data_IF_116551508392
#
_entry.id   IF_116551508392
#
_cell.length_a   1.000
_cell.length_b   1.000
_cell.length_c   1.000
_cell.angle_alpha   90.00
_cell.angle_beta   90.00
_cell.angle_gamma   90.00
#
_symmetry.space_group_name_H-M   'P 1'
#
loop_
_entity.id
_entity.type
_entity.pdbx_description
1 polymer ?
#
# COMPACT_ATOMS: atom_id res chain seq x y z
N UNK A 1 -19.26 -14.56 10.23
CA UNK A 1 -20.02 -15.02 9.22
C UNK A 1 -19.72 -16.15 8.36
N UNK A 2 -20.73 -16.99 8.89
CA UNK A 2 -20.74 -18.72 7.70
C UNK A 2 -20.51 -18.26 6.37
N UNK A 3 -19.92 -18.93 5.66
CA UNK A 3 -20.07 -18.85 4.33
C UNK A 3 -21.69 -19.17 3.35
N UNK A 4 -22.17 -19.69 4.31
CA UNK A 4 -23.31 -20.59 3.93
C UNK A 4 -24.55 -19.06 4.51
N UNK A 5 -24.35 -18.01 5.00
CA UNK A 5 -25.40 -17.76 5.23
C UNK A 5 -25.45 -16.11 4.14
N UNK A 6 -24.20 -16.04 3.85
CA UNK A 6 -24.06 -15.01 2.51
C UNK A 6 -24.42 -15.87 1.30
N UNK A 7 -24.37 -16.80 1.04
CA UNK A 7 -24.80 -17.47 -0.24
C UNK A 7 -26.45 -17.54 -0.01
N UNK A 8 -26.81 -18.01 1.04
CA UNK A 8 -28.05 -18.01 1.02
C UNK A 8 -28.87 -16.58 0.24
N UNK A 9 -28.59 -15.47 1.11
CA UNK A 9 -28.86 -14.45 0.83
C UNK A 9 -28.43 -13.13 -0.30
N UNK A 10 -27.28 -14.11 -0.96
CA UNK A 10 -26.81 -13.78 -2.57
C UNK A 10 -27.89 -14.79 -3.13
N UNK A 11 -28.50 -15.93 -3.55
CA UNK A 11 -29.57 -16.50 -4.09
C UNK A 11 -30.72 -16.00 -4.55
N UNK A 12 -31.06 -15.86 -3.39
CA UNK A 12 -32.83 -15.72 -3.06
C UNK A 12 -33.34 -14.07 -3.39
N UNK A 13 -33.89 -14.18 -4.55
CA UNK A 13 -35.06 -12.86 -4.96
C UNK A 13 -35.91 -12.43 -4.07
N UNK A 14 -35.79 -11.37 -3.67
CA UNK A 14 -36.42 -10.71 -2.88
C UNK A 14 -38.46 -10.57 -2.72
N UNK A 15 -38.88 -11.17 -4.27
CA UNK A 15 -40.16 -11.13 -4.21
C UNK A 15 -41.12 -11.80 -3.67
N UNK A 16 -40.46 -12.85 -3.07
CA UNK A 16 -41.67 -13.74 -2.19
C UNK A 16 -41.07 -13.41 -0.29
N UNK A 17 -42.66 -12.92 -0.51
CA UNK A 17 -42.52 -12.96 1.46
C UNK A 17 -42.16 -13.85 2.59
N UNK A 18 -41.38 -14.86 2.30
CA UNK A 18 -40.23 -15.18 3.31
C UNK A 18 -39.88 -14.93 4.52
N UNK A 19 -40.48 -14.63 5.42
CA UNK A 19 -39.67 -13.70 6.51
C UNK A 19 -38.71 -14.67 6.79
N UNK A 20 -38.36 -15.48 6.77
CA UNK A 20 -37.14 -16.33 7.07
C UNK A 20 -35.41 -16.01 6.32
N UNK A 21 -35.34 -15.07 5.44
CA UNK A 21 -34.06 -14.53 4.94
C UNK A 21 -33.23 -13.84 6.23
N UNK A 22 -32.31 -14.28 6.43
CA UNK A 22 -31.19 -13.40 6.81
C UNK A 22 -31.07 -11.98 6.64
N UNK A 23 -31.48 -11.18 7.84
CA UNK A 23 -31.39 -10.03 7.88
C UNK A 23 -30.37 -9.03 7.16
N UNK A 24 -30.59 -8.71 6.35
CA UNK A 24 -29.31 -7.67 5.76
C UNK A 24 -29.02 -7.03 6.73
N UNK A 25 -28.98 -6.53 7.80
CA UNK A 25 -28.29 -6.15 8.87
C UNK A 25 -27.15 -6.93 9.26
N UNK A 26 -27.72 -8.50 9.98
CA UNK A 26 -26.54 -9.23 10.10
C UNK A 26 -25.61 -9.31 9.40
N UNK A 27 -25.88 -9.68 7.81
CA UNK A 27 -24.48 -9.06 6.78
C UNK A 27 -23.92 -8.13 6.99
N UNK A 28 -24.30 -7.09 6.88
CA UNK A 28 -23.78 -5.62 6.99
C UNK A 28 -22.68 -5.79 7.98
N UNK A 29 -23.83 -5.97 9.10
CA UNK A 29 -22.64 -6.21 10.83
C UNK A 29 -21.59 -6.93 10.40
N UNK A 30 -21.59 -7.96 9.81
CA UNK A 30 -20.27 -8.73 9.68
C UNK A 30 -19.34 -8.81 9.35
N UNK A 31 -19.64 -7.98 7.56
CA UNK A 31 -18.89 -7.46 7.06
C UNK A 31 -18.37 -6.28 7.79
N UNK A 32 -18.99 -5.19 7.88
CA UNK A 32 -18.11 -4.33 8.96
C UNK A 32 -17.00 -4.78 9.93
N UNK A 33 -17.31 -5.81 11.00
CA UNK A 33 -16.85 -6.48 11.79
C UNK A 33 -15.67 -7.06 11.10
N UNK A 34 -15.39 -7.27 9.97
CA UNK A 34 -14.46 -7.92 9.12
C UNK A 34 -13.44 -6.84 8.58
N UNK A 35 -14.40 -6.16 8.08
CA UNK A 35 -13.56 -4.55 7.87
C UNK A 35 -12.59 -4.08 8.91
N UNK A 36 -13.53 -3.83 10.23
CA UNK A 36 -12.65 -2.91 11.32
C UNK A 36 -11.80 -4.02 12.06
N UNK A 37 -11.31 -5.72 11.88
CA UNK A 37 -10.65 -6.58 12.23
C UNK A 37 -9.20 -6.62 11.55
N UNK A 38 -9.49 -5.96 10.33
CA UNK A 38 -7.90 -6.40 9.49
C UNK A 38 -7.31 -4.71 9.68
N UNK A 39 -5.61 -4.92 9.75
CA UNK A 39 -4.85 -4.54 10.14
C UNK A 39 -5.08 -3.19 8.44
N UNK A 40 -5.07 -3.31 7.70
CA UNK A 40 -5.59 -3.10 6.22
C UNK A 40 -5.91 -1.70 6.22
N UNK A 41 -5.78 -0.01 5.91
CA UNK A 41 -7.17 0.81 5.52
C UNK A 41 -7.92 0.61 4.61
N UNK A 42 -8.78 -0.64 5.04
CA UNK A 42 -10.05 -1.19 4.22
C UNK A 42 -11.66 0.48 4.07
N UNK A 43 -11.61 0.65 2.84
CA UNK A 43 -12.70 1.70 3.27
C UNK A 43 -13.81 1.15 2.85
N UNK A 44 -14.15 0.32 2.16
CA UNK A 44 -15.50 -0.74 1.90
C UNK A 44 -15.29 -2.17 1.43
N UNK A 45 -16.04 -2.85 2.20
CA UNK A 45 -16.31 -4.52 1.56
C UNK A 45 -17.72 -4.51 0.98
N UNK A 46 -17.57 -4.78 -0.20
CA UNK A 46 -19.01 -4.71 -1.11
C UNK A 46 -19.17 -6.47 -1.52
N UNK A 47 -20.96 -6.64 -1.29
CA UNK A 47 -20.93 -7.71 -1.75
C UNK A 47 -22.31 -7.70 -3.23
N UNK A 48 -22.24 -7.94 -4.31
CA UNK A 48 -22.84 -7.35 -5.68
C UNK A 48 -22.89 -9.09 -6.05
N UNK A 49 -24.94 -8.80 -6.06
CA UNK A 49 -25.64 -10.21 -6.75
C UNK A 49 -25.71 -9.89 -7.31
N UNK A 50 -25.54 -10.84 -8.67
CA UNK A 50 -26.27 -11.17 -9.93
C UNK A 50 -27.76 -11.17 -9.84
N UNK A 51 -28.19 -11.03 -8.15
CA UNK A 51 -30.01 -10.49 -8.47
C UNK A 51 -29.73 -9.44 -8.26
N UNK A 52 -28.73 -8.54 -8.47
CA UNK A 52 -29.55 -7.05 -7.90
C UNK A 52 -29.09 -6.90 -6.59
N UNK A 53 -29.26 -7.94 -5.60
CA UNK A 53 -28.24 -7.79 -4.14
C UNK A 53 -27.15 -6.85 -3.93
N UNK A 54 -26.99 -5.96 -3.07
CA UNK A 54 -26.25 -5.59 -2.31
C UNK A 54 -26.07 -5.81 -0.58
N UNK A 55 -24.72 -5.98 -0.69
CA UNK A 55 -24.26 -5.76 0.93
C UNK A 55 -23.09 -5.13 0.95
N UNK A 56 -22.88 -4.48 2.26
CA UNK A 56 -21.64 -3.54 2.47
C UNK A 56 -21.68 -3.42 3.82
N UNK A 57 -19.85 -3.40 3.88
CA UNK A 57 -19.66 -3.30 5.26
C UNK A 57 -19.77 -1.68 6.39
N UNK A 58 -20.58 -0.63 5.14
CA UNK A 58 -20.47 0.58 5.82
C UNK A 58 -22.22 0.74 6.07
N UNK A 59 -22.85 1.56 6.86
CA UNK A 59 -24.02 2.21 7.24
C UNK A 59 -24.15 2.92 6.57
N UNK A 60 -23.81 3.77 6.11
CA UNK A 60 -24.27 4.61 4.91
C UNK A 60 -24.79 4.30 3.82
N UNK A 61 -26.60 4.64 3.61
CA UNK A 61 -27.17 3.61 2.16
C UNK A 61 -26.21 4.64 1.05
N UNK A 62 -25.81 3.62 0.07
CA UNK A 62 -25.67 4.62 -1.26
C UNK A 62 -26.06 3.65 -1.84
N UNK A 63 -26.38 3.98 -3.39
CA UNK A 63 -27.45 3.83 -4.42
C UNK A 63 -27.18 2.86 -4.95
N UNK A 64 -28.10 1.93 -5.01
CA UNK A 64 -28.14 0.91 -5.46
C UNK A 64 -27.93 0.96 -7.70
N UNK A 65 -26.97 1.14 -7.63
CA UNK A 65 -26.68 1.25 -9.26
C UNK A 65 -26.42 -0.17 -9.46
N UNK A 66 -26.68 -0.46 -10.89
CA UNK A 66 -26.68 -1.51 -11.65
C UNK A 66 -25.47 -1.76 -11.67
N UNK A 67 -24.70 -2.73 -11.24
CA UNK A 67 -23.41 -2.48 -11.18
C UNK A 67 -22.84 -3.83 -12.27
N UNK A 68 -24.10 -4.81 -12.55
CA UNK A 68 -24.24 -5.61 -13.60
C UNK A 68 -23.62 -5.46 -15.12
N UNK A 69 -23.53 -4.56 -15.60
CA UNK A 69 -23.46 -3.75 -16.73
C UNK A 69 -22.13 -3.19 -16.96
N UNK A 70 -21.74 -2.71 -15.63
CA UNK A 70 -20.05 -1.93 -15.85
C UNK A 70 -19.09 -3.36 -15.86
N UNK A 71 -17.98 -2.50 -16.95
CA UNK A 71 -17.12 -3.33 -17.31
C UNK A 71 -16.27 -4.44 -16.11
N UNK A 72 -15.76 -3.33 -15.41
CA UNK A 72 -15.28 -3.93 -14.13
C UNK A 72 -15.77 -5.21 -12.89
N UNK A 73 -16.87 -5.09 -13.22
CA UNK A 73 -17.98 -6.15 -12.17
C UNK A 73 -17.84 -7.37 -13.30
N UNK A 74 -18.03 -7.34 -15.10
CA UNK A 74 -18.35 -8.36 -15.92
C UNK A 74 -16.40 -8.79 -15.50
N UNK A 75 -15.85 -8.07 -16.13
CA UNK A 75 -13.88 -8.59 -15.61
C UNK A 75 -13.63 -9.19 -14.29
N UNK A 76 -14.52 -8.66 -13.17
CA UNK A 76 -14.25 -9.78 -12.03
C UNK A 76 -15.25 -11.24 -12.03
N UNK A 77 -16.83 -10.63 -12.54
CA UNK A 77 -17.39 -12.29 -12.62
C UNK A 77 -17.14 -13.58 -13.09
N UNK A 78 -16.44 -12.70 -14.73
CA UNK A 78 -16.25 -13.84 -15.71
C UNK A 78 -14.27 -14.36 -15.33
N UNK A 79 -13.63 -13.74 -14.22
CA UNK A 79 -12.50 -14.35 -13.72
C UNK A 79 -12.42 -15.31 -13.20
N UNK A 80 -11.28 -16.25 -13.67
CA UNK A 80 -11.57 -17.46 -12.75
C UNK A 80 -10.18 -16.94 -11.74
N UNK A 81 -10.56 -16.81 -10.56
CA UNK A 81 -9.53 -15.85 -9.65
C UNK A 81 -10.26 -15.15 -9.13
N UNK A 82 -9.20 -14.44 -8.67
CA UNK A 82 -9.47 -12.97 -8.10
C UNK A 82 -9.05 -11.66 -9.24
N UNK A 83 -9.40 -10.30 -9.30
CA UNK A 83 -8.38 -9.46 -9.83
C UNK A 83 -7.93 -8.30 -9.11
N UNK A 84 -6.94 -7.95 -9.36
CA UNK A 84 -6.86 -6.18 -8.73
C UNK A 84 -6.69 -5.42 -9.69
N UNK A 85 -7.34 -4.11 -9.23
CA UNK A 85 -7.04 -2.94 -10.47
C UNK A 85 -6.12 -2.39 -9.43
N UNK A 86 -6.16 -1.34 -10.67
CA UNK A 86 -4.22 -0.18 -10.21
C UNK A 86 -5.52 1.04 -9.70
N UNK A 87 -4.64 1.54 -9.22
CA UNK A 87 -4.89 3.02 -8.64
C UNK A 87 -6.21 3.66 -9.07
N UNK A 88 -6.97 4.42 -9.21
CA UNK A 88 -8.31 4.68 -9.81
C UNK A 88 -8.73 6.00 -8.77
N UNK A 89 -9.53 6.97 -9.57
CA UNK A 89 -9.58 8.37 -8.43
C UNK A 89 -11.52 7.92 -8.01
N UNK A 90 -12.24 7.22 -9.00
CA UNK A 90 -13.31 6.96 -8.64
C UNK A 90 -13.49 5.37 -7.66
N UNK A 91 -14.37 5.41 -6.51
CA UNK A 91 -15.08 4.29 -6.44
C UNK A 91 -15.59 3.50 -7.19
N UNK A 92 -15.79 2.50 -7.38
CA UNK A 92 -16.43 1.46 -8.28
C UNK A 92 -18.04 1.63 -7.76
N UNK A 93 -18.25 1.71 -6.26
CA UNK A 93 -19.93 1.74 -5.58
C UNK A 93 -19.85 3.08 -4.73
N UNK A 94 -18.93 4.09 -4.63
CA UNK A 94 -19.15 5.14 -3.96
C UNK A 94 -18.99 6.37 -4.77
N UNK A 95 -20.12 7.12 -5.44
CA UNK A 95 -19.84 8.28 -5.82
C UNK A 95 -19.04 9.38 -4.75
N UNK A 96 -18.74 10.68 -5.14
CA UNK A 96 -17.98 11.53 -4.99
C UNK A 96 -16.63 11.50 -4.09
N UNK A 97 -15.86 10.61 -4.27
CA UNK A 97 -14.72 10.38 -2.92
C UNK A 97 -13.57 10.86 -3.83
N UNK A 98 -12.77 12.21 -3.33
CA UNK A 98 -11.85 12.67 -3.53
C UNK A 98 -10.19 12.00 -3.28
N UNK A 99 -10.26 10.88 -3.30
CA UNK A 99 -9.34 9.84 -3.06
C UNK A 99 -8.70 9.24 -3.96
N UNK A 100 -7.19 8.26 -4.27
CA UNK A 100 -7.73 7.25 -5.11
C UNK A 100 -7.82 5.50 -4.28
N UNK A 101 -7.91 4.79 -5.08
CA UNK A 101 -8.35 3.62 -4.77
C UNK A 101 -7.72 2.60 -5.20
N UNK A 102 -7.24 1.48 -4.48
CA UNK A 102 -7.20 0.11 -4.85
C UNK A 102 -8.27 -0.98 -4.60
N UNK A 103 -8.42 -1.81 -6.35
CA UNK A 103 -9.90 -2.29 -5.81
C UNK A 103 -9.37 -4.04 -6.26
N UNK A 104 -9.87 -4.59 -5.16
CA UNK A 104 -9.79 -6.01 -4.79
C UNK A 104 -11.13 -6.78 -5.08
N UNK A 105 -11.59 -7.75 -6.27
CA UNK A 105 -12.87 -8.22 -6.83
C UNK A 105 -11.95 -9.55 -6.97
N UNK A 106 -12.88 -10.46 -6.03
CA UNK A 106 -13.33 -12.04 -6.59
C UNK A 106 -15.07 -12.29 -6.76
N UNK A 107 -14.86 -13.14 -7.74
CA UNK A 107 -16.20 -13.97 -8.02
C UNK A 107 -16.58 -14.70 -6.88
N UNK A 108 -17.55 -14.76 -5.97
CA UNK A 108 -18.60 -15.14 -5.27
C UNK A 108 -19.23 -16.60 -5.90
N UNK A 109 -18.77 -17.70 -5.63
CA UNK A 109 -19.32 -18.76 -6.14
C UNK A 109 -20.23 -19.50 -5.30
N UNK A 110 -21.35 -20.44 -5.62
CA UNK A 110 -22.08 -21.24 -5.16
C UNK A 110 -21.11 -22.63 -5.03
N UNK A 111 -21.13 -22.98 -3.47
CA UNK A 111 -20.28 -24.15 -3.51
C UNK A 111 -21.17 -25.68 -3.96
N UNK A 112 -22.22 -25.54 -4.40
CA UNK A 112 -22.83 -26.85 -4.60
C UNK A 112 -22.72 -26.82 -6.75
N UNK A 113 -23.65 -25.67 -6.79
CA UNK A 113 -23.24 -25.73 -8.28
C UNK A 113 -21.77 -25.22 -9.00
N UNK A 114 -20.97 -24.44 -8.25
CA UNK A 114 -19.72 -23.90 -8.87
C UNK A 114 -19.94 -22.33 -9.54
N UNK A 115 -21.06 -22.55 -9.49
CA UNK A 115 -21.31 -21.20 -10.46
C UNK A 115 -21.57 -20.07 -9.65
N UNK A 116 -20.70 -18.95 -10.75
CA UNK A 116 -21.00 -17.26 -9.99
C UNK A 116 -22.50 -17.14 -9.41
N UNK A 117 -22.21 -16.45 -8.08
CA UNK A 117 -23.80 -15.66 -7.76
C UNK A 117 -23.53 -14.56 -7.40
N UNK A 118 -22.15 -13.57 -7.62
CA UNK A 118 -22.29 -11.92 -7.30
C UNK A 118 -20.79 -12.29 -7.17
N UNK A 119 -19.83 -10.84 -6.90
CA UNK A 119 -19.00 -10.72 -6.54
C UNK A 119 -18.61 -10.50 -5.18
N UNK A 120 -17.62 -10.35 -4.50
CA UNK A 120 -16.79 -9.34 -3.33
C UNK A 120 -16.43 -8.70 -3.96
N UNK A 121 -16.20 -7.48 -3.43
CA UNK A 121 -15.38 -5.97 -3.84
C UNK A 121 -15.07 -5.67 -2.75
N UNK A 122 -13.45 -5.48 -2.69
CA UNK A 122 -12.76 -5.02 -1.42
C UNK A 122 -12.13 -3.41 -2.17
N UNK A 123 -12.44 -2.14 -1.50
CA UNK A 123 -11.72 -1.21 -2.27
C UNK A 123 -11.01 -0.43 -0.52
N UNK A 124 -9.68 -0.21 -1.14
CA UNK A 124 -8.76 -0.01 0.34
C UNK A 124 -7.99 1.32 -0.55
N UNK A 125 -7.63 2.11 0.57
CA UNK A 125 -6.80 3.64 0.25
C UNK A 125 -5.78 3.28 -0.12
N UNK A 126 -5.29 3.48 -1.29
CA UNK A 126 -3.84 3.53 -2.40
C UNK A 126 -3.00 3.72 -1.74
N UNK A 127 -3.08 5.40 -0.91
CA UNK A 127 -1.98 5.88 -0.42
C UNK A 127 -1.30 5.64 0.66
N UNK A 128 -2.12 4.85 1.48
CA UNK A 128 -2.34 4.13 3.32
C UNK A 128 -1.52 2.82 2.50
N UNK A 129 -1.83 1.86 1.55
CA UNK A 129 -1.14 0.59 0.96
C UNK A 129 -0.06 1.08 0.62
N UNK A 130 0.11 1.67 -0.28
CA UNK A 130 2.09 1.81 -0.57
C UNK A 130 2.63 2.20 0.31
N UNK A 131 2.05 3.00 0.96
CA UNK A 131 2.63 3.44 2.15
C UNK A 131 3.31 2.67 3.34
N UNK A 132 2.27 1.64 3.39
CA UNK A 132 2.75 -0.02 4.65
C UNK A 132 3.81 -0.68 3.53
N UNK A 133 3.74 -0.72 2.16
CA UNK A 133 4.17 -1.54 1.63
C UNK A 133 5.94 -1.09 1.62
N UNK A 134 5.84 -0.01 1.49
CA UNK A 134 7.02 0.79 1.98
C UNK A 134 8.46 1.23 2.76
N UNK A 135 7.35 0.78 4.03
CA UNK A 135 7.60 0.68 5.25
C UNK A 135 7.74 -0.69 5.68
N UNK A 136 7.66 -1.88 5.00
CA UNK A 136 7.67 -3.12 5.20
C UNK A 136 8.96 -3.40 4.37
N UNK A 137 9.68 -2.88 3.65
CA UNK A 137 11.13 -3.05 2.89
C UNK A 137 12.28 -1.78 4.16
N UNK A 138 13.43 -3.04 4.64
CA UNK A 138 13.94 -2.93 5.34
C UNK A 138 15.40 -2.51 4.49
N UNK A 139 15.20 -2.15 3.17
CA UNK A 139 16.46 -2.14 2.37
C UNK A 139 15.66 -0.12 2.28
N UNK A 140 16.86 0.78 2.74
CA UNK A 140 16.69 2.02 2.75
C UNK A 140 17.08 2.44 0.76
N UNK A 141 15.77 1.89 0.31
CA UNK A 141 15.67 3.03 -0.79
C UNK A 141 15.87 3.89 -1.14
N UNK A 142 16.51 5.17 -2.39
CA UNK A 142 16.19 6.83 -1.86
C UNK A 142 14.86 6.67 -2.99
N UNK A 143 14.53 5.68 -3.89
CA UNK A 143 13.46 6.09 -4.95
C UNK A 143 12.68 4.49 -4.82
N UNK A 144 11.15 4.54 -4.72
CA UNK A 144 10.72 3.72 -4.32
C UNK A 144 9.37 3.57 -5.70
N UNK A 145 9.31 2.27 -6.35
CA UNK A 145 8.01 1.88 -7.34
C UNK A 145 7.80 1.23 -6.87
N UNK A 146 6.09 0.87 -7.03
CA UNK A 146 5.59 -0.09 -7.28
C UNK A 146 4.92 0.03 -8.95
N UNK A 147 4.98 -1.23 -9.77
CA UNK A 147 5.11 -1.58 -11.21
C UNK A 147 4.24 -2.33 -11.45
N UNK A 148 3.15 -2.60 -12.97
CA UNK A 148 2.56 -3.82 -13.27
C UNK A 148 3.25 -4.49 -13.79
N UNK A 149 2.68 -5.75 -14.50
CA UNK A 149 3.26 -6.44 -15.37
C UNK A 149 4.42 -5.93 -16.70
N UNK A 150 3.35 -4.81 -16.80
CA UNK A 150 4.29 -4.56 -18.23
C UNK A 150 5.18 -3.18 -17.58
N UNK A 151 5.51 -3.27 -16.41
CA UNK A 151 6.37 -2.05 -15.96
C UNK A 151 5.75 -0.85 -15.42
N UNK A 152 5.01 -0.69 -16.35
CA UNK A 152 3.98 0.87 -15.92
C UNK A 152 3.70 0.98 -14.25
N UNK A 153 4.21 2.73 -13.86
CA UNK A 153 4.25 2.76 -12.39
C UNK A 153 3.20 3.01 -12.14
N UNK A 154 2.34 2.20 -10.95
CA UNK A 154 1.24 2.85 -10.38
C UNK A 154 1.38 3.52 -8.89
N UNK A 155 2.43 3.30 -8.56
CA UNK A 155 3.16 4.36 -7.64
C UNK A 155 4.60 4.70 -7.43
N UNK A 156 4.88 5.93 -6.93
CA UNK A 156 6.03 5.93 -6.67
C UNK A 156 6.45 6.60 -5.80
N UNK A 157 7.49 7.48 -5.31
CA UNK A 157 8.02 8.55 -4.12
C UNK A 157 8.53 9.21 -4.90
N UNK A 158 8.96 9.09 -6.00
CA UNK A 158 9.63 10.60 -7.04
C UNK A 158 8.11 10.58 -8.33
N UNK A 159 8.23 12.06 -8.26
CA UNK A 159 7.01 12.43 -9.01
C UNK A 159 7.41 12.12 -10.28
N UNK A 160 8.63 12.28 -10.85
CA UNK A 160 9.02 12.49 -11.76
C UNK A 160 8.55 10.95 -13.04
N UNK A 161 8.26 10.00 -12.21
CA UNK A 161 8.43 8.62 -12.66
C UNK A 161 6.87 8.60 -12.86
N UNK A 162 6.04 9.31 -12.19
CA UNK A 162 4.47 9.04 -12.01
C UNK A 162 3.84 8.40 -13.21
N UNK A 163 3.03 7.55 -13.32
CA UNK A 163 2.68 7.49 -14.99
C UNK A 163 3.36 7.31 -15.89
N UNK A 164 4.99 6.97 -15.80
CA UNK A 164 6.06 6.20 -16.45
C UNK A 164 5.86 4.82 -16.85
N UNK A 165 6.63 4.02 -18.11
CA UNK A 165 6.92 2.85 -17.87
C UNK A 165 8.28 2.78 -17.68
N UNK A 166 8.56 1.96 -16.59
CA UNK A 166 10.21 2.16 -15.69
C UNK A 166 11.05 1.37 -16.54
N UNK A 167 12.07 1.93 -17.61
CA UNK A 167 12.62 1.13 -18.11
C UNK A 167 14.15 0.69 -17.28
N UNK A 168 13.92 -0.29 -16.70
CA UNK A 168 15.10 -0.77 -15.77
C UNK A 168 17.00 -0.88 -16.23
N UNK A 169 16.36 -0.99 -17.62
CA UNK A 169 17.70 -1.70 -18.36
C UNK A 169 18.33 -0.13 -18.64
N UNK A 170 17.91 0.69 -18.69
CA UNK A 170 18.62 2.23 -19.16
C UNK A 170 19.27 3.10 -17.60
N UNK A 171 18.90 2.08 -16.24
CA UNK A 171 19.48 2.94 -15.12
C UNK A 171 20.87 1.77 -14.85
N UNK A 172 21.90 1.76 -15.70
CA UNK A 172 23.10 1.37 -15.26
C UNK A 172 24.00 2.13 -14.36
N UNK A 173 23.86 3.19 -13.92
CA UNK A 173 24.45 4.04 -12.76
C UNK A 173 23.69 3.85 -11.25
N UNK A 174 22.68 2.84 -11.72
CA UNK A 174 21.87 2.67 -10.17
C UNK A 174 21.77 1.10 -9.62
N UNK A 175 21.79 0.87 -8.47
CA UNK A 175 21.50 -0.18 -8.13
C UNK A 175 20.05 -0.51 -7.79
N UNK A 176 19.28 -1.92 -8.66
CA UNK A 176 17.51 -1.48 -7.83
C UNK A 176 17.47 -3.23 -7.46
N UNK A 177 16.77 -3.41 -6.67
CA UNK A 177 16.09 -4.24 -6.62
C UNK A 177 14.99 -4.13 -6.88
N UNK A 178 14.45 -5.88 -7.60
CA UNK A 178 12.91 -6.04 -7.39
C UNK A 178 12.08 -6.90 -6.61
N UNK A 179 10.85 -7.04 -5.96
CA UNK A 179 10.29 -8.03 -5.27
C UNK A 179 8.75 -8.48 -6.08
N UNK A 180 8.67 -9.31 -6.51
CA UNK A 180 7.54 -9.57 -7.20
C UNK A 180 6.33 -9.59 -6.18
N UNK A 181 5.07 -9.01 -5.42
CA UNK A 181 3.85 -8.98 -4.98
C UNK A 181 2.97 -10.71 -6.00
N UNK A 182 2.14 -10.70 -4.86
CA UNK A 182 0.90 -11.89 -5.35
C UNK A 182 0.39 -11.73 -6.39
N UNK A 183 -0.19 -10.30 -6.75
CA UNK A 183 -1.10 -10.09 -7.20
C UNK A 183 -0.21 -9.65 -8.78
N UNK A 184 0.40 -10.09 -9.10
CA UNK A 184 1.50 -9.58 -10.16
C UNK A 184 2.16 -8.77 -10.49
N UNK A 185 2.08 -7.63 -9.47
CA UNK A 185 2.63 -6.11 -9.69
C UNK A 185 4.14 -6.58 -9.34
N UNK A 186 4.89 -5.56 -9.03
CA UNK A 186 6.43 -5.92 -8.07
C UNK A 186 6.72 -4.59 -7.37
N UNK A 187 7.62 -4.58 -6.56
CA UNK A 187 8.01 -3.76 -6.28
C UNK A 187 9.67 -3.29 -6.47
N UNK A 188 9.86 -2.11 -7.29
CA UNK A 188 11.35 -1.66 -7.03
C UNK A 188 11.76 -1.21 -6.68
N UNK A 189 12.54 -0.98 -5.47
CA UNK A 189 13.73 0.11 -4.67
C UNK A 189 15.09 0.55 -5.59
N UNK A 190 14.94 1.63 -5.92
CA UNK A 190 16.30 2.29 -6.81
C UNK A 190 16.79 2.76 -5.54
N UNK A 191 18.59 2.48 -5.39
CA UNK A 191 19.20 2.98 -5.10
C UNK A 191 20.80 3.93 -5.87
N UNK A 192 20.19 5.11 -5.60
CA UNK A 192 21.52 5.72 -6.52
C UNK A 192 22.90 5.73 -5.74
N UNK A 193 23.48 5.30 -6.21
CA UNK A 193 25.04 5.25 -5.73
C UNK A 193 25.87 6.29 -5.29
N UNK A 194 25.65 7.48 -5.71
CA UNK A 194 26.11 8.90 -6.19
C UNK A 194 25.63 9.27 -4.48
N UNK A 195 24.29 9.78 -3.99
CA UNK A 195 23.78 9.73 -2.87
C UNK A 195 24.28 9.19 -1.52
N UNK A 196 24.63 7.79 -1.98
CA UNK A 196 25.13 7.08 -0.54
C UNK A 196 26.56 7.45 -0.84
N UNK A 197 27.00 7.52 -1.68
CA UNK A 197 28.79 7.83 -1.47
C UNK A 197 28.64 9.53 -0.76
N UNK A 198 27.79 10.01 -1.31
CA UNK A 198 28.34 11.21 -1.02
C UNK A 198 27.99 11.62 0.42
N UNK A 199 27.24 11.43 1.23
CA UNK A 199 26.63 11.06 2.59
C UNK A 199 27.59 10.46 3.46
N UNK A 200 27.69 9.40 2.75
CA UNK A 200 29.28 8.69 3.60
C UNK A 200 30.49 9.22 3.76
N UNK A 201 30.80 10.38 2.19
CA UNK A 201 31.72 10.98 2.92
C UNK A 201 31.76 12.54 3.45
N UNK A 202 30.34 13.01 3.38
CA UNK A 202 29.98 13.67 4.34
C UNK A 202 30.47 13.39 5.98
N UNK A 203 29.67 12.50 6.15
CA UNK A 203 29.92 11.64 7.56
C UNK A 203 31.49 11.79 8.06
N UNK A 204 32.01 11.15 7.02
CA UNK A 204 33.37 10.79 7.00
C UNK A 204 34.69 12.25 7.30
N UNK A 205 34.47 13.20 6.39
CA UNK A 205 34.39 14.37 6.88
C UNK A 205 34.34 15.46 8.14
N UNK A 206 33.08 15.47 9.00
CA UNK A 206 32.71 15.59 9.65
C UNK A 206 33.16 14.89 11.10
N UNK A 207 33.62 13.63 11.17
CA UNK A 207 33.90 12.56 12.15
C UNK A 207 35.86 13.36 11.84
N UNK A 208 36.35 13.14 10.72
CA UNK A 208 37.79 13.91 10.61
C UNK A 208 38.19 15.37 11.20
N UNK A 209 36.92 16.08 11.28
CA UNK A 209 37.30 17.74 11.68
C UNK A 209 37.31 17.77 13.06
N UNK A 210 36.20 16.65 13.70
CA UNK A 210 35.98 16.76 15.17
C UNK A 210 37.07 15.77 15.78
N UNK A 211 38.22 15.39 15.04
CA UNK A 211 39.06 14.96 15.44
C UNK A 211 40.32 15.32 15.69
N UNK A 212 40.45 16.33 14.45
CA UNK A 212 41.44 17.30 14.21
C UNK A 212 41.23 18.14 15.67
N UNK A 213 40.12 18.58 15.61
CA UNK A 213 39.54 19.96 16.75
C UNK A 213 39.81 19.48 18.11
N UNK A 214 39.97 18.14 18.47
CA UNK A 214 40.46 17.57 19.75
C UNK A 214 41.71 17.46 19.89
N UNK A 215 42.70 16.98 18.89
CA UNK A 215 44.19 16.96 18.57
C UNK A 215 44.36 18.21 19.15
N UNK A 216 43.94 19.32 18.70
CA UNK A 216 44.51 20.83 18.49
C UNK A 216 44.28 21.18 19.95
N UNK A 217 43.19 20.95 20.72
CA UNK A 217 43.00 21.16 22.33
C UNK A 217 43.94 20.79 22.78
N UNK A 218 43.58 19.75 22.32
CA UNK A 218 44.94 18.50 23.59
C UNK A 218 46.24 19.53 23.31
N UNK A 219 46.98 19.70 22.28
CA UNK A 219 48.03 20.48 22.08
C UNK A 219 48.37 21.18 22.86
N UNK A 220 46.89 22.15 22.45
CA UNK A 220 47.53 23.62 23.10
C UNK A 220 47.16 23.36 24.66
N UNK A 221 46.42 22.35 24.97
CA UNK A 221 46.39 22.39 26.66
C UNK A 221 47.83 21.87 27.65
N UNK A 222 48.70 20.53 26.83
CA UNK A 222 49.71 20.61 27.01
C UNK A 222 51.14 21.35 26.60
N UNK A 223 50.57 22.62 25.85
CA UNK A 223 51.27 23.73 25.71
C UNK A 223 51.68 24.57 27.07
N UNK A 224 50.28 25.05 27.40
CA UNK A 224 50.23 26.00 28.48
C UNK A 224 50.74 25.48 30.00
N UNK A 225 50.24 23.65 30.06
CA UNK A 225 51.08 23.27 31.14
C UNK A 225 52.45 23.49 31.00
N UNK A 226 53.15 22.79 29.54
CA UNK A 226 54.32 23.28 29.90
C UNK A 226 55.05 24.46 30.33
N UNK A 227 54.05 25.41 29.57
CA UNK A 227 54.74 26.59 29.74
C UNK A 227 54.61 27.13 31.21
N UNK A 228 53.25 26.73 31.78
CA UNK A 228 53.70 26.92 33.22
C UNK A 228 54.50 26.49 34.17
N UNK A 229 54.96 25.29 33.88
CA UNK A 229 55.76 24.52 34.65
C UNK A 229 57.33 25.15 34.60
N UNK A 230 57.95 25.84 32.91
CA UNK A 230 59.36 26.43 32.79
C UNK A 230 58.87 27.94 33.82
N UNK A 231 57.96 28.45 33.54
CA UNK A 231 57.69 29.94 34.43
C UNK A 231 57.71 30.05 36.10
N UNK A 232 57.25 28.85 36.51
CA UNK A 232 57.19 29.11 38.14
C UNK A 232 58.80 29.09 38.74
N UNK A 233 59.83 28.42 37.92
CA UNK A 233 61.18 28.34 38.68
C UNK A 233 62.08 29.72 38.71
N UNK A 234 61.72 30.59 37.85
CA UNK A 234 62.23 32.17 37.68
C UNK A 234 61.73 33.70 38.58
N UNK A 235 61.04 33.40 40.06
CA UNK A 235 61.07 33.64 41.20
C UNK A 235 61.78 33.82 42.12
N UNK A 236 63.11 33.62 41.93
CA UNK A 236 64.02 33.82 42.52
C UNK A 236 64.62 35.08 42.34
#
# INVERSE_FOLDING_TARGET
>A
MRSSELQIAMRYKTDSGDTNLISPFHINSSLNAIKNSTSMDVLGIYCLGLTGRFYQSNTTSESRGFYQDTSWYQTVINTDGSVWFPPHRTSFVKHNTHMDFISYGIPFTDYITHEPIGIILIEIDAAKFFNALTKSDSIQSNTYHVVDRYDHVLFTTDSDYQGCVLNLSSMESSSFYTRPLANGWKTVGIIEKNKVASKALVQLSVLLLLVLAGCVVIAVFFSVLKARQISEPLQF
#
